data_IF_015821669716
#
_entry.id   IF_015821669716
#
_cell.length_a   1.000
_cell.length_b   1.000
_cell.length_c   1.000
_cell.angle_alpha   90.00
_cell.angle_beta   90.00
_cell.angle_gamma   90.00
#
_symmetry.space_group_name_H-M   'P 1'
#
loop_
_entity.id
_entity.type
_entity.pdbx_description
1 polymer ?
#
# COMPACT_ATOMS: atom_id res chain seq x y z
N UNK A 1 33.89 -4.93 -36.10
CA UNK A 1 33.98 -6.37 -36.14
C UNK A 1 35.91 -6.25 -36.02
N UNK A 2 36.54 -7.11 -34.47
CA UNK A 2 37.45 -6.05 -34.19
C UNK A 2 38.78 -6.56 -34.59
N UNK A 3 38.97 -7.97 -35.83
CA UNK A 3 39.52 -9.16 -35.44
C UNK A 3 40.47 -10.14 -34.75
N UNK A 4 39.25 -10.25 -33.68
CA UNK A 4 39.76 -11.03 -32.14
C UNK A 4 39.24 -12.35 -32.98
N UNK A 5 39.31 -13.19 -32.94
CA UNK A 5 38.79 -14.95 -32.83
C UNK A 5 39.82 -15.82 -32.42
N UNK A 6 38.90 -17.02 -31.69
CA UNK A 6 39.39 -18.01 -31.39
C UNK A 6 40.57 -18.78 -32.42
N UNK A 7 41.69 -19.00 -31.26
CA UNK A 7 42.79 -19.80 -32.58
C UNK A 7 43.69 -18.85 -33.32
N UNK A 8 43.42 -16.91 -33.55
CA UNK A 8 44.38 -16.64 -33.99
C UNK A 8 45.87 -16.46 -33.31
N UNK A 9 46.95 -16.33 -33.78
CA UNK A 9 48.02 -16.00 -33.81
C UNK A 9 48.31 -15.05 -32.37
N UNK A 10 48.71 -14.71 -31.21
CA UNK A 10 49.11 -13.79 -30.09
C UNK A 10 49.56 -12.16 -31.17
N UNK A 11 50.75 -12.76 -32.18
CA UNK A 11 51.86 -11.44 -32.89
C UNK A 11 50.73 -10.77 -33.84
N UNK A 12 49.60 -11.41 -33.99
CA UNK A 12 48.62 -10.71 -34.89
C UNK A 12 47.56 -10.06 -34.73
N UNK A 13 47.40 -9.58 -33.30
CA UNK A 13 46.07 -9.50 -32.49
C UNK A 13 46.25 -7.47 -32.48
N UNK A 14 45.56 -7.23 -32.63
CA UNK A 14 45.57 -5.74 -31.93
C UNK A 14 45.60 -5.22 -30.73
N UNK A 15 46.48 -3.88 -30.33
CA UNK A 15 46.80 -3.82 -29.00
C UNK A 15 45.62 -3.85 -28.15
N UNK A 16 45.96 -3.97 -26.95
CA UNK A 16 44.61 -4.29 -25.89
C UNK A 16 43.89 -2.71 -25.59
N UNK A 17 45.26 -1.71 -25.84
CA UNK A 17 44.69 -0.13 -25.95
C UNK A 17 43.54 -0.05 -26.70
N UNK A 18 43.89 -0.20 -27.87
CA UNK A 18 43.37 0.03 -29.42
C UNK A 18 41.58 -0.60 -29.11
N UNK A 19 41.72 -1.82 -28.84
CA UNK A 19 40.81 -2.75 -28.46
C UNK A 19 39.70 -1.79 -27.11
N UNK A 20 40.53 -1.52 -26.08
CA UNK A 20 39.46 -0.61 -25.25
C UNK A 20 38.98 0.44 -25.72
N UNK A 21 39.76 1.13 -26.49
CA UNK A 21 39.35 2.24 -26.61
C UNK A 21 37.80 2.00 -27.57
N UNK A 22 38.39 1.33 -28.98
CA UNK A 22 37.02 0.64 -29.84
C UNK A 22 35.84 0.36 -29.13
N UNK A 23 35.98 -0.33 -28.14
CA UNK A 23 35.05 -0.61 -27.53
C UNK A 23 33.90 0.25 -26.67
N UNK A 24 34.69 1.33 -26.22
CA UNK A 24 34.21 2.58 -25.57
C UNK A 24 33.98 3.11 -26.33
N UNK A 25 34.29 3.77 -27.73
CA UNK A 25 33.81 4.92 -28.34
C UNK A 25 32.89 3.85 -29.46
N UNK A 26 32.60 3.25 -29.34
CA UNK A 26 31.36 2.45 -30.61
C UNK A 26 30.43 1.92 -29.97
N UNK A 27 30.24 1.53 -28.89
CA UNK A 27 29.54 0.90 -27.88
C UNK A 27 28.88 2.14 -26.96
N UNK A 28 27.76 2.70 -27.31
CA UNK A 28 27.39 3.99 -26.48
C UNK A 28 26.81 3.81 -25.04
N UNK A 29 26.13 2.16 -24.92
CA UNK A 29 25.56 1.27 -23.70
C UNK A 29 26.88 1.05 -22.66
N UNK A 30 27.98 1.71 -23.12
CA UNK A 30 29.32 1.18 -22.27
C UNK A 30 29.78 2.33 -21.74
N UNK A 31 29.66 2.50 -20.55
CA UNK A 31 30.95 3.29 -19.65
C UNK A 31 32.15 3.53 -19.53
N UNK A 32 32.68 1.70 -19.38
CA UNK A 32 33.98 1.39 -19.75
C UNK A 32 34.66 0.15 -20.22
N UNK A 33 35.43 -0.18 -21.22
CA UNK A 33 35.74 -1.61 -21.29
C UNK A 33 36.87 -1.61 -21.11
N UNK A 34 37.37 -2.47 -20.09
CA UNK A 34 39.04 -3.38 -19.52
C UNK A 34 38.69 -4.67 -20.88
N UNK A 35 40.18 -4.84 -20.61
CA UNK A 35 40.63 -5.90 -21.29
C UNK A 35 41.75 -6.60 -20.62
N UNK A 36 41.96 -7.06 -20.16
CA UNK A 36 42.92 -8.00 -19.70
C UNK A 36 43.58 -9.47 -20.63
N UNK A 37 44.71 -9.65 -20.34
CA UNK A 37 45.31 -11.12 -21.33
C UNK A 37 45.97 -11.82 -20.26
N UNK A 38 45.70 -13.16 -19.92
CA UNK A 38 46.36 -13.68 -19.16
C UNK A 38 46.65 -15.24 -19.83
N UNK A 39 48.22 -15.41 -20.30
CA UNK A 39 48.42 -16.26 -21.12
C UNK A 39 47.86 -15.68 -22.69
N UNK A 40 47.45 -16.86 -23.29
CA UNK A 40 46.24 -16.47 -24.64
C UNK A 40 44.97 -16.14 -24.08
N UNK A 41 44.39 -15.94 -22.94
CA UNK A 41 43.22 -15.94 -22.87
C UNK A 41 43.00 -14.37 -22.70
N UNK A 42 41.77 -13.45 -23.08
CA UNK A 42 41.23 -12.43 -23.28
C UNK A 42 40.17 -12.23 -22.12
N UNK A 43 40.21 -11.47 -21.10
CA UNK A 43 39.26 -11.12 -20.05
C UNK A 43 38.30 -9.58 -20.69
N UNK A 44 37.31 -9.56 -20.50
CA UNK A 44 36.77 -8.53 -20.69
C UNK A 44 36.02 -8.28 -19.13
N UNK A 45 35.88 -6.65 -19.50
CA UNK A 45 35.21 -6.18 -17.85
C UNK A 45 34.78 -4.94 -18.23
N UNK A 46 33.15 -4.93 -17.84
CA UNK A 46 32.51 -4.42 -19.17
C UNK A 46 31.29 -3.53 -17.78
N UNK A 47 31.60 -1.91 -17.69
CA UNK A 47 30.89 -1.43 -16.87
C UNK A 47 29.69 -1.00 -17.89
N UNK A 48 28.78 -0.97 -17.43
CA UNK A 48 27.58 -1.01 -18.56
C UNK A 48 27.11 0.59 -17.64
N UNK A 49 26.28 1.52 -18.92
CA UNK A 49 25.75 2.99 -18.47
C UNK A 49 24.52 2.79 -18.13
N UNK A 50 24.48 3.42 -16.91
CA UNK A 50 23.28 3.57 -16.22
C UNK A 50 22.47 4.81 -16.37
N UNK A 51 21.28 5.02 -17.56
CA UNK A 51 21.03 6.26 -18.28
C UNK A 51 19.42 5.81 -17.43
N UNK A 52 19.17 6.75 -16.38
CA UNK A 52 17.18 6.81 -16.37
C UNK A 52 16.74 6.66 -17.34
N UNK A 53 15.70 5.40 -17.54
CA UNK A 53 14.75 5.02 -18.24
C UNK A 53 13.75 6.57 -19.12
N UNK A 54 14.15 6.61 -20.29
CA UNK A 54 13.27 7.59 -20.74
C UNK A 54 11.89 7.74 -20.11
N UNK A 55 11.03 8.42 -19.39
CA UNK A 55 10.24 8.60 -18.55
C UNK A 55 9.21 8.43 -20.07
N UNK A 56 8.00 7.59 -20.03
CA UNK A 56 7.27 7.65 -21.26
C UNK A 56 6.21 8.96 -21.20
N UNK A 57 6.12 9.79 -22.27
CA UNK A 57 5.81 10.64 -22.57
C UNK A 57 4.27 10.78 -22.27
N UNK A 58 3.94 11.39 -20.97
CA UNK A 58 2.83 11.53 -19.87
C UNK A 58 1.80 12.29 -21.02
N UNK A 59 0.61 12.20 -21.34
CA UNK A 59 -0.67 13.03 -21.83
C UNK A 59 -0.74 13.98 -21.24
N UNK A 60 -0.92 15.62 -21.72
CA UNK A 60 -0.44 16.97 -20.76
C UNK A 60 -1.76 16.78 -19.78
N UNK A 61 -1.69 17.22 -18.53
CA UNK A 61 -2.54 17.27 -17.32
C UNK A 61 -2.56 18.52 -16.74
N UNK A 62 -3.38 18.87 -15.74
CA UNK A 62 -3.50 19.84 -14.70
C UNK A 62 -3.27 19.15 -13.65
N UNK A 63 -2.96 19.99 -12.30
CA UNK A 63 -3.15 19.08 -11.09
C UNK A 63 -4.49 20.16 -10.32
N UNK A 64 -5.59 19.26 -9.91
CA UNK A 64 -7.18 19.86 -9.42
C UNK A 64 -6.85 19.10 -8.04
N UNK A 65 -7.96 20.00 -7.06
CA UNK A 65 -7.99 19.43 -5.75
C UNK A 65 -9.33 18.73 -6.29
N UNK A 66 -9.08 17.36 -5.20
CA UNK A 66 -9.84 16.19 -5.14
C UNK A 66 -10.57 16.60 -3.68
N UNK A 67 -10.43 17.71 -2.74
CA UNK A 67 -11.14 18.29 -1.79
C UNK A 67 -11.24 19.42 -1.32
N UNK A 68 -11.91 19.93 -1.08
CA UNK A 68 -11.97 21.50 -0.71
C UNK A 68 -10.96 21.52 0.38
N UNK A 69 -10.23 22.40 0.39
CA UNK A 69 -9.18 22.50 2.20
C UNK A 69 -8.37 24.27 1.82
N UNK A 70 -7.82 24.48 2.82
CA UNK A 70 -7.12 25.65 2.76
C UNK A 70 -5.36 25.50 2.55
N UNK A 71 -5.03 26.04 1.28
CA UNK A 71 -3.24 25.50 0.98
C UNK A 71 -2.01 25.76 2.35
N UNK A 72 -1.98 24.71 2.33
CA UNK A 72 -0.66 24.73 3.28
C UNK A 72 0.64 25.08 2.48
N UNK A 73 1.24 24.13 1.70
CA UNK A 73 2.34 24.50 1.24
C UNK A 73 2.45 23.57 -0.27
N UNK A 74 2.96 23.89 -1.46
CA UNK A 74 2.88 23.94 -2.89
C UNK A 74 4.26 23.37 -3.54
N UNK A 75 4.49 22.08 -3.92
CA UNK A 75 5.65 21.81 -4.31
C UNK A 75 5.69 21.47 -6.08
N UNK A 76 5.89 22.44 -6.81
CA UNK A 76 5.90 22.19 -8.29
C UNK A 76 7.47 21.64 -9.17
N UNK A 77 7.24 20.70 -9.69
CA UNK A 77 8.34 20.11 -10.29
C UNK A 77 8.18 20.65 -11.87
N UNK A 78 6.86 20.71 -12.36
CA UNK A 78 6.47 20.77 -13.87
C UNK A 78 5.16 21.50 -13.60
N UNK A 79 4.50 22.68 -14.83
CA UNK A 79 3.98 23.72 -14.63
C UNK A 79 3.80 24.85 -13.67
N UNK A 80 2.55 25.57 -13.69
CA UNK A 80 2.54 26.73 -12.73
C UNK A 80 1.57 26.58 -12.21
N UNK A 81 1.98 26.75 -10.63
CA UNK A 81 1.08 27.06 -9.54
C UNK A 81 -0.07 27.84 -9.69
N UNK A 82 -1.48 27.98 -9.72
CA UNK A 82 -2.35 28.93 -10.14
C UNK A 82 -2.65 29.21 -8.38
N UNK A 83 -2.29 28.79 -7.30
CA UNK A 83 -2.47 28.56 -5.73
C UNK A 83 -1.41 29.62 -4.94
N UNK A 84 -2.06 29.86 -3.60
CA UNK A 84 -0.97 30.37 -2.75
C UNK A 84 -0.87 29.99 -1.16
N UNK A 85 -0.38 29.78 -0.67
CA UNK A 85 -0.56 29.57 0.70
C UNK A 85 -1.55 30.41 1.20
N UNK A 86 -2.21 29.59 2.01
CA UNK A 86 -3.28 30.21 2.53
C UNK A 86 -4.64 30.31 2.07
N UNK A 87 -4.70 29.85 0.35
CA UNK A 87 -5.83 30.26 -0.22
C UNK A 87 -7.16 29.38 0.41
N UNK A 88 -8.10 29.77 -0.02
CA UNK A 88 -9.19 28.10 -0.22
C UNK A 88 -9.35 28.11 -1.58
N UNK A 89 -9.71 26.43 -1.44
CA UNK A 89 -9.81 25.83 -2.85
C UNK A 89 -10.76 24.67 -2.63
N UNK A 90 -11.97 24.77 -3.60
CA UNK A 90 -13.07 23.99 -3.97
C UNK A 90 -12.53 23.08 -4.45
N UNK A 91 -13.30 21.94 -4.68
CA UNK A 91 -13.36 20.27 -5.05
C UNK A 91 -13.04 20.49 -6.69
N UNK A 92 -12.11 20.60 -7.45
CA UNK A 92 -12.18 20.21 -8.86
C UNK A 92 -11.91 21.55 -9.36
N UNK A 93 -11.02 22.60 -8.32
CA UNK A 93 -10.28 23.83 -8.94
C UNK A 93 -8.94 23.56 -9.25
N UNK A 94 -8.12 23.97 -10.10
CA UNK A 94 -6.99 23.86 -10.78
C UNK A 94 -6.49 24.53 -9.54
N UNK A 95 -4.70 23.70 -9.67
CA UNK A 95 -4.01 23.86 -8.27
C UNK A 95 -2.55 24.33 -8.91
N UNK A 96 -2.29 23.53 -9.99
CA UNK A 96 -1.01 23.76 -11.36
C UNK A 96 -1.76 23.37 -12.03
N UNK A 97 -1.80 24.30 -13.26
CA UNK A 97 -2.13 24.57 -14.72
C UNK A 97 -0.44 23.55 -15.41
N UNK A 98 -1.00 23.13 -16.10
CA UNK A 98 0.05 22.30 -17.37
C UNK A 98 -0.06 23.24 -18.74
N UNK A 99 -0.77 24.36 -18.54
CA UNK A 99 -0.63 25.39 -19.54
C UNK A 99 -0.03 26.67 -19.41
N UNK A 100 0.91 27.09 -19.54
CA UNK A 100 1.10 28.19 -19.40
C UNK A 100 2.30 28.75 -20.66
N UNK A 101 2.24 30.11 -20.12
CA UNK A 101 3.04 30.90 -21.45
C UNK A 101 1.87 31.93 -22.11
N UNK A 102 2.49 32.46 -23.67
CA UNK A 102 1.53 33.52 -24.30
C UNK A 102 0.61 33.05 -25.24
N UNK A 103 -0.34 33.75 -25.20
CA UNK A 103 -2.02 33.31 -25.91
C UNK A 103 -1.25 32.69 -27.42
N UNK A 104 -0.45 33.65 -27.92
CA UNK A 104 -0.04 33.24 -29.28
C UNK A 104 1.21 32.07 -29.55
N UNK A 105 1.36 31.37 -28.07
CA UNK A 105 2.12 30.19 -28.04
C UNK A 105 2.51 29.56 -26.61
N UNK A 106 0.93 28.82 -26.34
CA UNK A 106 0.88 28.32 -25.18
C UNK A 106 2.23 27.05 -24.88
N UNK A 107 2.73 26.97 -23.92
CA UNK A 107 3.71 25.67 -23.53
C UNK A 107 2.54 24.77 -22.62
N UNK A 108 3.00 23.59 -23.21
CA UNK A 108 1.62 22.72 -23.11
C UNK A 108 2.51 21.67 -22.13
N UNK A 109 2.51 21.23 -20.88
CA UNK A 109 3.43 20.09 -20.02
C UNK A 109 1.91 19.25 -19.22
N UNK A 110 2.39 17.90 -18.63
CA UNK A 110 2.11 17.25 -17.64
C UNK A 110 2.53 17.91 -16.58
N UNK A 111 1.75 18.86 -15.65
CA UNK A 111 1.94 18.87 -14.70
C UNK A 111 2.25 17.85 -13.73
N UNK A 112 3.11 18.05 -12.88
CA UNK A 112 3.22 17.10 -11.40
C UNK A 112 4.28 18.11 -10.41
N UNK A 113 3.53 17.57 -9.05
CA UNK A 113 3.90 18.43 -8.17
C UNK A 113 2.91 17.67 -6.90
N UNK A 114 3.52 18.47 -5.61
CA UNK A 114 2.29 17.80 -4.48
C UNK A 114 1.45 18.66 -3.80
N UNK A 115 0.61 19.31 -3.60
CA UNK A 115 -0.08 20.51 -2.80
C UNK A 115 -0.66 19.66 -1.73
N UNK A 116 -0.24 20.86 -0.38
CA UNK A 116 -0.51 19.89 0.39
C UNK A 116 -2.29 21.35 1.34
N UNK A 117 -2.79 20.63 1.72
CA UNK A 117 -3.76 21.68 2.16
C UNK A 117 -4.63 21.23 3.18
N UNK A 118 -4.89 21.74 4.42
CA UNK A 118 -5.76 21.41 5.34
C UNK A 118 -7.29 21.49 4.70
N UNK A 119 -8.21 20.13 5.19
CA UNK A 119 -9.02 19.27 5.36
C UNK A 119 -9.40 19.46 6.77
N UNK A 120 -11.11 18.58 6.33
CA UNK A 120 -11.45 18.42 7.64
C UNK A 120 -12.42 17.32 7.47
N UNK A 121 -12.26 16.56 8.59
CA UNK A 121 -13.58 15.46 8.73
C UNK A 121 -13.97 15.19 10.02
N UNK A 122 -15.41 14.58 9.75
CA UNK A 122 -16.24 14.26 10.96
C UNK A 122 -16.19 12.62 11.32
N UNK A 123 -16.27 12.33 12.30
CA UNK A 123 -16.09 10.87 12.91
C UNK A 123 -16.65 10.61 13.80
N UNK A 124 -18.31 9.82 13.65
CA UNK A 124 -19.14 9.73 15.11
C UNK A 124 -18.72 7.93 15.25
N UNK A 125 -18.49 7.99 16.30
CA UNK A 125 -18.51 6.74 17.28
C UNK A 125 -19.03 6.44 18.50
N UNK A 126 -19.60 5.41 18.45
CA UNK A 126 -20.62 4.93 19.86
C UNK A 126 -19.45 3.56 20.78
N UNK A 127 -19.77 3.72 21.44
CA UNK A 127 -18.72 2.88 22.39
C UNK A 127 -19.87 2.50 23.80
N UNK A 128 -20.20 1.04 23.40
CA UNK A 128 -20.51 0.96 24.75
C UNK A 128 -20.08 0.23 25.87
N UNK A 129 -20.83 0.95 27.21
CA UNK A 129 -20.16 1.01 28.40
C UNK A 129 -19.82 -0.20 29.02
N UNK A 130 -21.08 -0.79 28.53
CA UNK A 130 -20.88 -2.47 29.04
C UNK A 130 -20.88 -3.39 28.34
N UNK A 131 -20.27 -4.59 27.95
CA UNK A 131 -20.24 -5.58 27.03
C UNK A 131 -19.54 -6.72 27.40
N UNK A 132 -20.34 -7.71 27.03
CA UNK A 132 -20.00 -9.00 27.55
C UNK A 132 -19.83 -9.81 26.11
N UNK A 133 -18.51 -10.55 26.16
CA UNK A 133 -17.90 -11.48 25.55
C UNK A 133 -17.39 -12.76 26.13
N UNK A 134 -17.91 -13.70 25.18
CA UNK A 134 -17.36 -15.23 25.00
C UNK A 134 -16.02 -15.06 24.99
N UNK A 135 -14.63 -15.84 26.05
CA UNK A 135 -13.32 -15.77 26.16
C UNK A 135 -12.96 -16.97 25.89
N UNK A 136 -12.03 -17.76 25.29
CA UNK A 136 -11.58 -19.11 25.58
C UNK A 136 -11.10 -19.02 26.92
N UNK A 137 -10.95 -19.82 27.72
CA UNK A 137 -10.56 -20.04 29.20
C UNK A 137 -8.96 -20.71 28.69
N UNK A 138 -8.59 -21.22 27.63
CA UNK A 138 -7.33 -21.73 27.27
C UNK A 138 -7.41 -23.63 27.38
N UNK A 139 -8.59 -23.89 28.22
CA UNK A 139 -9.11 -25.38 28.48
C UNK A 139 -9.25 -25.83 27.22
N UNK A 140 -8.93 -26.85 26.86
CA UNK A 140 -8.84 -27.75 25.51
C UNK A 140 -9.05 -29.21 25.21
N UNK A 141 -9.91 -29.88 24.71
CA UNK A 141 -9.66 -31.13 24.65
C UNK A 141 -9.87 -31.57 23.25
N UNK A 142 -9.17 -32.71 22.47
CA UNK A 142 -9.59 -33.07 21.45
C UNK A 142 -10.15 -34.45 21.05
N UNK A 143 -11.13 -34.55 20.21
CA UNK A 143 -11.78 -35.85 19.88
C UNK A 143 -11.38 -36.42 18.59
N UNK A 144 -11.00 -37.71 18.65
CA UNK A 144 -10.84 -38.09 17.24
C UNK A 144 -11.81 -39.18 16.58
N UNK A 145 -12.05 -38.77 15.02
CA UNK A 145 -13.06 -39.60 14.65
C UNK A 145 -12.49 -40.18 13.51
N UNK A 146 -12.73 -41.41 12.83
CA UNK A 146 -12.89 -41.91 11.63
C UNK A 146 -14.09 -42.23 11.04
N UNK A 147 -14.42 -41.15 10.26
CA UNK A 147 -15.33 -40.68 8.97
C UNK A 147 -15.36 -41.96 7.78
N UNK A 148 -16.62 -42.59 7.39
CA UNK A 148 -16.65 -43.25 6.70
C UNK A 148 -18.08 -42.90 5.48
N UNK A 149 -18.03 -42.51 4.73
CA UNK A 149 -19.20 -42.16 4.20
C UNK A 149 -19.37 -40.85 4.34
N UNK A 150 -21.29 -41.11 5.35
CA UNK A 150 -22.23 -40.81 6.31
C UNK A 150 -21.50 -41.01 7.84
N UNK A 151 -20.96 -41.90 7.60
CA UNK A 151 -21.33 -42.60 9.32
C UNK A 151 -19.92 -41.58 9.98
N UNK A 152 -19.83 -41.55 11.15
CA UNK A 152 -18.72 -41.04 11.77
C UNK A 152 -18.48 -41.65 13.27
N UNK A 153 -17.35 -42.19 13.00
CA UNK A 153 -17.03 -43.06 14.33
C UNK A 153 -15.69 -42.38 15.42
N UNK A 154 -16.45 -42.24 16.46
CA UNK A 154 -15.57 -41.99 17.38
C UNK A 154 -14.58 -42.71 18.16
N UNK A 155 -13.22 -42.68 17.70
CA UNK A 155 -11.66 -43.45 17.93
C UNK A 155 -11.42 -43.04 19.09
N UNK A 156 -11.05 -41.65 19.56
CA UNK A 156 -10.39 -42.03 20.51
C UNK A 156 -10.81 -39.94 20.99
N UNK A 157 -10.55 -40.01 22.46
CA UNK A 157 -11.29 -38.35 22.94
C UNK A 157 -12.32 -38.90 23.64
N UNK A 158 -12.75 -39.86 24.83
CA UNK A 158 -13.92 -40.16 25.04
C UNK A 158 -14.02 -39.26 26.58
N UNK A 159 -13.99 -38.17 26.26
CA UNK A 159 -14.76 -36.92 27.46
C UNK A 159 -15.78 -36.57 27.05
N UNK A 160 -16.71 -37.03 28.53
CA UNK A 160 -18.14 -36.77 27.66
C UNK A 160 -18.18 -34.82 28.55
N UNK A 161 -19.13 -34.03 27.87
CA UNK A 161 -19.65 -32.77 28.01
C UNK A 161 -18.90 -31.97 29.35
N UNK A 162 -17.36 -32.11 29.40
CA UNK A 162 -16.35 -31.40 30.62
C UNK A 162 -16.93 -29.74 30.66
N UNK A 163 -17.17 -29.23 29.89
CA UNK A 163 -17.57 -27.86 29.78
C UNK A 163 -18.79 -27.41 29.62
N UNK A 164 -19.38 -26.69 30.42
CA UNK A 164 -21.05 -25.92 30.61
C UNK A 164 -20.65 -25.06 29.24
N UNK A 165 -19.97 -24.40 28.50
CA UNK A 165 -20.11 -23.99 27.76
C UNK A 165 -18.70 -23.97 26.82
N UNK A 166 -18.68 -24.25 25.33
CA UNK A 166 -17.67 -24.63 24.56
C UNK A 166 -18.37 -24.30 23.08
N UNK A 167 -16.78 -24.27 22.32
CA UNK A 167 -16.87 -23.89 20.71
C UNK A 167 -16.32 -25.17 20.24
N UNK A 168 -16.65 -26.22 19.43
CA UNK A 168 -15.86 -27.03 18.56
C UNK A 168 -15.38 -26.45 17.21
N UNK A 169 -14.09 -26.75 16.60
CA UNK A 169 -13.78 -26.87 15.59
C UNK A 169 -13.30 -28.02 14.92
N UNK A 170 -14.04 -28.11 13.95
CA UNK A 170 -13.71 -29.91 13.32
C UNK A 170 -12.47 -29.32 12.17
N UNK A 171 -11.82 -30.06 12.29
CA UNK A 171 -10.52 -30.26 11.06
C UNK A 171 -10.60 -31.81 10.58
N UNK A 172 -10.80 -31.83 9.12
CA UNK A 172 -11.17 -33.14 8.54
C UNK A 172 -9.68 -33.13 7.60
N UNK A 173 -9.61 -34.36 7.63
CA UNK A 173 -8.37 -34.73 6.75
C UNK A 173 -8.79 -36.31 5.86
N UNK A 174 -8.98 -36.11 4.48
CA UNK A 174 -9.95 -36.65 3.57
C UNK A 174 -8.06 -37.89 3.40
N UNK A 175 -8.41 -39.17 3.41
CA UNK A 175 -7.40 -40.21 3.22
C UNK A 175 -7.05 -40.11 1.30
N UNK A 176 -6.01 -40.11 0.96
CA UNK A 176 -5.36 -40.21 -0.64
C UNK A 176 -4.64 -41.34 -0.86
N UNK A 177 -4.63 -42.00 -1.91
CA UNK A 177 -3.95 -43.40 -2.41
C UNK A 177 -3.96 -43.49 -3.77
N UNK A 178 -3.20 -43.58 -3.96
CA UNK A 178 -2.56 -43.13 -5.66
C UNK A 178 -3.40 -42.79 -6.46
N UNK A 179 -3.20 -41.00 -6.02
CA UNK A 179 -3.82 -40.33 -6.65
C UNK A 179 -6.05 -40.34 -6.10
N UNK A 180 -6.56 -41.57 -5.77
CA UNK A 180 -8.15 -41.61 -5.48
C UNK A 180 -7.89 -41.00 -4.00
N UNK A 181 -9.33 -40.27 -3.82
CA UNK A 181 -9.88 -40.13 -2.51
C UNK A 181 -10.60 -41.04 -2.00
N UNK A 182 -10.22 -41.63 -1.19
CA UNK A 182 -10.52 -43.30 -0.47
C UNK A 182 -12.01 -42.39 0.24
N UNK A 183 -13.22 -43.59 0.62
CA UNK A 183 -14.36 -43.21 1.33
C UNK A 183 -13.95 -43.18 2.71
N UNK A 184 -12.82 -42.94 3.19
CA UNK A 184 -12.90 -42.72 4.40
C UNK A 184 -11.72 -41.44 4.59
N UNK A 185 -11.97 -40.68 5.83
CA UNK A 185 -11.76 -39.53 6.14
C UNK A 185 -10.96 -39.65 7.71
N UNK A 186 -10.41 -38.63 8.54
CA UNK A 186 -9.72 -38.61 9.53
C UNK A 186 -10.20 -37.25 9.44
N UNK A 187 -11.27 -37.25 11.13
CA UNK A 187 -11.66 -35.92 11.54
C UNK A 187 -11.40 -35.52 13.26
N UNK A 188 -10.72 -34.32 13.03
CA UNK A 188 -10.38 -34.29 14.86
C UNK A 188 -11.19 -32.95 15.39
N UNK A 189 -12.34 -33.06 16.13
CA UNK A 189 -12.74 -32.25 16.89
C UNK A 189 -11.99 -31.35 18.14
N UNK A 190 -11.70 -30.03 17.35
CA UNK A 190 -10.92 -29.28 19.10
C UNK A 190 -12.29 -28.86 19.91
N UNK A 191 -12.24 -29.49 20.85
CA UNK A 191 -13.00 -28.57 21.52
C UNK A 191 -12.29 -27.63 22.98
N UNK A 192 -13.08 -26.35 22.64
CA UNK A 192 -12.70 -25.22 23.89
C UNK A 192 -13.77 -24.64 24.84
N UNK A 193 -13.07 -24.74 25.61
CA UNK A 193 -13.87 -24.35 26.47
C UNK A 193 -14.48 -22.63 26.50
N UNK A 194 -14.89 -22.33 27.03
CA UNK A 194 -15.66 -20.55 26.78
C UNK A 194 -16.46 -20.11 28.31
N UNK A 195 -15.64 -18.91 28.56
CA UNK A 195 -16.67 -18.31 29.56
C UNK A 195 -16.76 -16.99 28.89
N UNK A 196 -18.24 -16.53 29.76
CA UNK A 196 -18.72 -14.72 29.79
C UNK A 196 -17.62 -14.23 30.83
N UNK A 197 -16.74 -12.67 29.95
CA UNK A 197 -16.06 -11.86 30.72
C UNK A 197 -17.38 -11.05 29.87
N UNK A 198 -17.30 -10.20 31.60
CA UNK A 198 -17.54 -8.68 31.34
C UNK A 198 -16.89 -7.78 31.19
N UNK A 199 -16.90 -6.91 30.30
CA UNK A 199 -16.15 -5.52 30.19
C UNK A 199 -17.50 -4.25 30.46
N UNK A 200 -16.80 -3.73 31.75
CA UNK A 200 -17.06 -1.75 32.30
C UNK A 200 -16.25 -1.08 31.76
N UNK A 201 -16.67 -0.10 31.01
CA UNK A 201 -15.70 0.97 30.86
C UNK A 201 -16.12 2.21 32.00
N UNK A 202 -15.46 3.09 32.56
CA UNK A 202 -15.99 4.08 32.41
C UNK A 202 -15.95 5.05 31.39
N UNK A 203 -17.03 6.64 31.77
CA UNK A 203 -16.91 7.14 30.35
C UNK A 203 -15.01 7.92 29.95
N UNK A 204 -14.80 8.33 31.24
CA UNK A 204 -13.31 8.51 30.63
C UNK A 204 -12.11 7.43 29.80
N UNK A 205 -12.56 6.23 30.46
CA UNK A 205 -11.84 4.72 29.43
C UNK A 205 -13.03 4.73 28.06
N UNK A 206 -14.08 4.96 27.93
CA UNK A 206 -15.09 5.05 26.74
C UNK A 206 -14.63 5.75 25.56
N UNK A 207 -14.06 7.37 26.31
CA UNK A 207 -13.52 8.55 25.45
C UNK A 207 -12.45 8.02 24.93
N UNK A 208 -11.18 7.70 25.81
CA UNK A 208 -10.26 7.21 25.57
C UNK A 208 -10.13 5.89 23.80
N UNK A 209 -10.93 5.27 23.86
CA UNK A 209 -11.34 4.08 22.95
C UNK A 209 -12.11 4.94 21.87
N UNK A 210 -13.61 5.35 21.96
CA UNK A 210 -13.72 6.44 20.84
C UNK A 210 -12.82 7.32 19.95
N UNK A 211 -11.83 7.73 20.67
CA UNK A 211 -10.93 8.61 19.60
C UNK A 211 -10.17 7.92 19.68
N UNK A 212 -9.45 6.44 19.58
CA UNK A 212 -8.67 5.36 19.26
C UNK A 212 -8.64 4.60 18.11
N UNK A 213 -10.80 4.38 18.04
CA UNK A 213 -11.16 4.13 17.04
C UNK A 213 -11.57 4.80 16.13
N UNK A 214 -11.47 6.05 16.66
CA UNK A 214 -11.89 7.42 16.17
C UNK A 214 -10.84 7.58 14.24
N UNK A 215 -9.82 7.51 14.92
CA UNK A 215 -8.16 8.20 14.67
C UNK A 215 -7.91 6.59 13.61
N UNK A 216 -8.09 5.11 13.77
CA UNK A 216 -7.38 4.04 13.27
C UNK A 216 -8.62 4.55 12.36
N UNK A 217 -10.22 4.50 12.69
CA UNK A 217 -10.51 5.03 10.98
C UNK A 217 -10.17 5.44 9.78
N UNK A 218 -10.67 6.70 10.22
CA UNK A 218 -9.85 8.08 9.84
C UNK A 218 -7.99 7.78 9.25
N UNK A 219 -7.08 7.11 9.28
CA UNK A 219 -6.02 6.50 9.02
C UNK A 219 -6.44 5.76 7.63
N UNK A 220 -7.15 5.04 7.88
CA UNK A 220 -8.11 4.14 7.08
C UNK A 220 -8.17 5.03 5.53
N UNK A 221 -8.58 5.95 5.76
CA UNK A 221 -8.75 7.21 4.61
C UNK A 221 -7.76 7.98 3.67
N UNK A 222 -7.11 8.10 4.88
CA UNK A 222 -6.30 9.24 4.31
C UNK A 222 -4.40 8.72 4.13
N UNK A 223 -4.39 9.77 3.46
CA UNK A 223 -2.66 9.34 2.26
C UNK A 223 -1.46 8.99 2.96
N UNK A 224 -0.33 8.06 2.52
CA UNK A 224 0.40 7.88 3.84
C UNK A 224 1.41 9.17 4.26
N UNK A 225 1.40 10.03 3.76
CA UNK A 225 1.95 11.14 4.50
C UNK A 225 1.22 12.62 4.36
N UNK A 226 -0.30 12.04 4.85
CA UNK A 226 -1.09 12.59 5.80
C UNK A 226 -0.73 12.59 7.26
N UNK A 227 -0.62 14.32 7.57
CA UNK A 227 -0.46 14.39 9.17
C UNK A 227 -2.30 14.97 9.73
N UNK A 228 -2.49 14.18 10.98
CA UNK A 228 -3.44 14.88 11.71
C UNK A 228 -3.15 15.91 12.33
N UNK A 229 -3.57 16.85 12.02
CA UNK A 229 -2.80 18.30 13.09
C UNK A 229 -3.84 18.54 13.87
N UNK A 230 -4.78 18.17 14.15
CA UNK A 230 -6.12 18.37 15.74
C UNK A 230 -6.99 17.57 15.52
N UNK A 231 -7.65 17.19 17.06
CA UNK A 231 -8.65 16.50 16.96
C UNK A 231 -9.69 17.00 18.17
N UNK A 232 -10.79 17.88 18.02
CA UNK A 232 -11.93 18.44 18.68
C UNK A 232 -12.81 17.62 19.11
N UNK A 233 -13.71 17.91 20.22
CA UNK A 233 -14.67 16.50 20.38
C UNK A 233 -15.91 17.81 20.15
N UNK A 234 -16.69 17.45 19.00
CA UNK A 234 -17.89 18.28 18.57
C UNK A 234 -19.16 17.96 19.55
N UNK A 235 -19.00 16.79 19.67
CA UNK A 235 -20.50 16.73 21.33
C UNK A 235 -20.40 15.10 21.74
N UNK A 236 -20.64 14.96 23.18
CA UNK A 236 -20.53 13.65 24.05
C UNK A 236 -21.24 13.37 24.56
N UNK A 237 -21.61 12.49 24.51
CA UNK A 237 -23.44 11.95 25.13
C UNK A 237 -23.64 10.57 25.49
N UNK A 238 -24.69 10.71 26.41
CA UNK A 238 -24.04 9.10 27.02
C UNK A 238 -25.52 8.43 26.38
N UNK A 239 -26.31 7.83 26.11
CA UNK A 239 -27.17 7.10 26.03
C UNK A 239 -27.43 5.76 25.83
N UNK A 240 -28.35 5.22 26.01
CA UNK A 240 -28.77 3.74 26.18
C UNK A 240 -27.49 2.40 26.75
N UNK A 241 -26.45 2.90 27.77
CA UNK A 241 -25.81 2.47 27.95
C UNK A 241 -24.40 2.10 27.12
N UNK A 242 -24.32 3.30 26.50
CA UNK A 242 -23.47 3.67 25.08
C UNK A 242 -23.24 5.37 25.03
N UNK A 243 -21.66 5.58 24.95
CA UNK A 243 -21.32 6.81 24.94
C UNK A 243 -21.19 7.18 23.19
N UNK A 244 -21.68 7.88 23.08
CA UNK A 244 -21.79 8.61 21.62
C UNK A 244 -20.86 10.13 21.78
N UNK A 245 -20.09 9.60 20.71
CA UNK A 245 -19.16 11.16 20.76
C UNK A 245 -18.54 11.31 18.92
N UNK A 246 -18.58 12.59 18.59
CA UNK A 246 -18.71 13.27 17.59
C UNK A 246 -17.29 13.80 17.63
N UNK A 247 -15.90 13.94 16.58
CA UNK A 247 -14.98 14.55 16.26
C UNK A 247 -14.82 15.05 15.38
N UNK A 248 -14.15 16.01 15.91
CA UNK A 248 -13.61 16.58 14.29
C UNK A 248 -12.35 16.90 14.29
N UNK A 249 -11.68 16.46 12.92
CA UNK A 249 -9.96 16.39 12.84
C UNK A 249 -9.81 17.09 11.86
N UNK A 250 -8.97 17.57 11.79
CA UNK A 250 -7.80 18.90 10.62
C UNK A 250 -6.42 18.06 10.28
N UNK A 251 -6.69 17.49 9.32
CA UNK A 251 -5.41 17.11 8.38
C UNK A 251 -5.37 17.92 7.35
N UNK A 252 -3.42 17.69 7.25
CA UNK A 252 -2.62 18.16 5.90
C UNK A 252 -2.59 16.85 5.33
N UNK A 253 -3.33 16.93 4.25
CA UNK A 253 -2.82 15.94 2.77
C UNK A 253 -2.38 16.81 1.98
N UNK A 254 -2.13 15.36 0.92
CA UNK A 254 -2.05 15.65 -0.23
C UNK A 254 -3.36 15.91 -0.97
N UNK A 255 -3.71 17.34 -1.69
CA UNK A 255 -5.15 17.53 -2.28
C UNK A 255 -5.17 17.72 -3.77
N UNK A 256 -3.66 17.35 -4.37
CA UNK A 256 -3.48 17.46 -6.03
C UNK A 256 -3.84 16.00 -6.30
N UNK A 257 -4.80 15.81 -7.68
CA UNK A 257 -5.30 14.50 -8.77
C UNK A 257 -4.89 15.47 -9.83
N UNK A 258 -4.42 14.67 -10.31
CA UNK A 258 -4.16 14.57 -11.97
C UNK A 258 -5.55 14.78 -12.78
N UNK A 259 -5.39 16.20 -13.87
CA UNK A 259 -6.81 15.95 -14.76
C UNK A 259 -6.17 16.51 -16.18
N UNK A 260 -7.07 15.45 -16.84
CA UNK A 260 -6.44 15.60 -18.56
C UNK A 260 -6.40 16.64 -18.96
N UNK A 261 -5.80 17.74 -19.94
CA UNK A 261 -6.22 18.88 -20.38
C UNK A 261 -6.67 17.90 -21.93
N UNK A 262 -8.26 19.10 -22.01
CA UNK A 262 -8.65 18.85 -23.07
C UNK A 262 -8.48 19.55 -24.49
N UNK A 263 -8.81 19.60 -25.79
CA UNK A 263 -8.58 20.17 -26.53
C UNK A 263 -9.54 21.45 -26.45
N UNK A 264 -10.31 21.42 -26.12
CA UNK A 264 -11.28 22.91 -25.95
C UNK A 264 -10.50 23.77 -24.52
N UNK A 265 -9.74 23.15 -24.13
CA UNK A 265 -9.23 24.25 -22.63
C UNK A 265 -7.72 24.50 -23.23
N UNK A 266 -7.52 23.97 -24.69
CA UNK A 266 -5.97 24.67 -25.09
C UNK A 266 -6.41 25.71 -26.32
N UNK A 267 -7.69 25.82 -26.38
CA UNK A 267 -8.04 26.73 -27.49
C UNK A 267 -8.75 28.73 -27.19
N UNK A 268 -9.61 28.20 -26.04
CA UNK A 268 -9.70 29.30 -25.10
C UNK A 268 -11.44 30.10 -25.68
N UNK A 269 -12.28 29.68 -24.84
CA UNK A 269 -13.50 30.42 -25.68
C UNK A 269 -13.35 31.79 -25.10
#
# INVERSE_FOLDING_TARGET
>A
KMGIKKGKLQFQMPNVEDVQRHLTDNINAITWAGLEVRGTTYHFKIVEKNEPKKEKEQRPQNLVAKKEAIITKTFVEVGKPVVLKNDHVEKGQILVSGIYGNEESPTIVSAKGIVYGETWYTSKVDVPLKTQFQVYTGNVYNEHFLKFGDTKIKIWGFQHDKYKRSRTESVKHDVKLFGFTLPIAYEKDVVREEEEANREYTEKQALKVAKEMAEKELKKKLDEHAMIVSDKILSKEVEADQLKVTLHYTVVENIAEPQPISESDIQGD
#
